data_IF_678714841312
#
_entry.id   IF_678714841312
#
_cell.length_a   1.000
_cell.length_b   1.000
_cell.length_c   1.000
_cell.angle_alpha   90.00
_cell.angle_beta   90.00
_cell.angle_gamma   90.00
#
_symmetry.space_group_name_H-M   'P 1'
#
loop_
_entity.id
_entity.type
_entity.pdbx_description
1 polymer ?
#
# COMPACT_ATOMS: atom_id res chain seq x y z
N UNK A 1 25.25 21.72 -15.94
CA UNK A 1 24.26 22.05 -15.11
C UNK A 1 24.41 21.13 -14.05
N UNK A 2 25.51 21.83 -13.01
CA UNK A 2 25.97 21.20 -11.46
C UNK A 2 24.76 21.51 -10.75
N UNK A 3 23.58 20.29 -10.84
CA UNK A 3 22.56 20.04 -9.79
C UNK A 3 23.59 19.95 -8.22
N UNK A 4 23.54 20.84 -7.45
CA UNK A 4 23.70 20.39 -6.09
C UNK A 4 23.77 19.56 -5.23
N UNK A 5 24.09 18.32 -4.68
CA UNK A 5 23.56 17.20 -4.45
C UNK A 5 22.54 17.43 -3.10
N UNK A 6 23.16 18.53 -2.40
CA UNK A 6 22.38 19.05 -1.58
C UNK A 6 20.89 19.84 -1.93
N UNK A 7 20.18 20.25 -3.05
CA UNK A 7 19.26 20.54 -3.66
C UNK A 7 18.30 19.56 -4.21
N UNK A 8 18.85 18.37 -4.48
CA UNK A 8 18.40 16.98 -4.72
C UNK A 8 17.43 15.94 -4.06
N UNK A 9 18.47 16.45 -2.38
CA UNK A 9 18.18 15.50 -1.06
C UNK A 9 16.69 16.13 -0.91
N UNK A 10 16.71 17.20 -1.18
CA UNK A 10 15.25 17.97 -0.47
C UNK A 10 14.45 18.68 -1.29
N UNK A 11 14.55 17.76 -3.11
CA UNK A 11 13.39 17.76 -3.98
C UNK A 11 12.75 16.46 -3.74
N UNK A 12 13.77 15.57 -3.36
CA UNK A 12 12.71 13.88 -3.27
C UNK A 12 11.42 14.30 -2.05
N UNK A 13 11.19 14.59 -0.94
CA UNK A 13 10.20 15.03 -0.21
C UNK A 13 9.08 15.70 -0.59
N UNK A 14 9.60 16.92 -1.06
CA UNK A 14 8.94 17.84 -1.77
C UNK A 14 7.68 17.36 -2.94
N UNK A 15 8.62 16.34 -3.57
CA UNK A 15 7.87 15.24 -4.79
C UNK A 15 7.21 14.16 -3.86
N UNK A 16 7.39 13.92 -2.80
CA UNK A 16 6.63 12.95 -2.18
C UNK A 16 5.31 13.62 -1.46
N UNK A 17 5.66 15.20 -0.92
CA UNK A 17 4.34 15.56 -0.97
C UNK A 17 3.42 15.98 -1.32
N UNK A 18 3.70 16.57 -3.00
CA UNK A 18 3.28 16.93 -4.47
C UNK A 18 2.65 15.59 -4.87
N UNK A 19 3.17 14.59 -4.73
CA UNK A 19 2.37 13.27 -4.89
C UNK A 19 0.89 12.86 -4.38
N UNK A 20 1.39 12.67 -2.78
CA UNK A 20 0.32 13.12 -1.93
C UNK A 20 -1.10 13.42 -1.83
N UNK A 21 -0.66 14.75 -2.15
CA UNK A 21 -1.59 15.89 -2.58
C UNK A 21 -2.50 15.42 -4.01
N UNK A 22 -1.80 14.68 -4.65
CA UNK A 22 -2.13 14.66 -6.02
C UNK A 22 -3.23 13.26 -5.83
N UNK A 23 -2.97 12.35 -5.01
CA UNK A 23 -3.27 11.24 -4.56
C UNK A 23 -4.79 11.28 -4.43
N UNK A 24 -4.66 12.59 -3.09
CA UNK A 24 -5.68 12.60 -1.92
C UNK A 24 -6.71 13.50 -3.13
N UNK A 25 -6.46 14.35 -4.00
CA UNK A 25 -7.50 14.56 -4.98
C UNK A 25 -8.09 14.09 -5.69
N UNK A 26 -7.19 12.82 -6.31
CA UNK A 26 -8.10 11.77 -7.39
C UNK A 26 -8.80 10.83 -6.00
N UNK A 27 -8.33 10.79 -5.18
CA UNK A 27 -9.55 9.94 -4.05
C UNK A 27 -10.75 10.62 -4.11
N UNK A 28 -10.83 12.01 -3.44
CA UNK A 28 -11.96 12.92 -3.58
C UNK A 28 -12.77 12.76 -4.54
N UNK A 29 -12.12 13.30 -5.93
CA UNK A 29 -12.69 12.68 -7.17
C UNK A 29 -13.41 11.45 -7.48
N UNK A 30 -12.92 10.50 -7.07
CA UNK A 30 -13.41 9.09 -7.46
C UNK A 30 -14.41 9.17 -6.61
N UNK A 31 -14.01 9.54 -5.14
CA UNK A 31 -15.31 9.13 -4.23
C UNK A 31 -16.44 9.96 -4.65
N UNK A 32 -16.62 11.19 -5.40
CA UNK A 32 -17.63 11.59 -5.52
C UNK A 32 -18.60 10.95 -6.85
N UNK A 33 -17.80 10.35 -7.43
CA UNK A 33 -18.73 9.66 -8.21
C UNK A 33 -20.34 8.39 -7.91
N UNK A 34 -20.86 8.65 -9.07
CA UNK A 34 -21.88 7.78 -8.59
C UNK A 34 -22.04 6.49 -8.22
N UNK A 35 -22.20 5.77 -7.20
CA UNK A 35 -22.28 4.28 -6.85
C UNK A 35 -23.31 3.36 -7.36
N UNK A 36 -24.16 4.20 -8.39
CA UNK A 36 -25.29 3.32 -8.74
C UNK A 36 -26.53 2.64 -8.31
N UNK A 37 -26.52 1.49 -8.49
CA UNK A 37 -28.36 0.90 -7.76
C UNK A 37 -27.92 0.59 -5.99
N UNK A 38 -28.79 0.40 -5.54
CA UNK A 38 -29.26 0.22 -3.98
C UNK A 38 -28.33 -1.59 -4.34
N UNK A 39 -28.82 -1.94 -5.23
CA UNK A 39 -28.24 -3.61 -5.18
C UNK A 39 -26.81 -3.82 -5.69
N UNK A 40 -26.17 -3.04 -6.29
CA UNK A 40 -25.26 -2.66 -6.45
C UNK A 40 -23.90 -2.16 -5.36
N UNK A 41 -24.41 -1.37 -4.31
CA UNK A 41 -24.03 -0.60 -3.10
C UNK A 41 -24.09 -2.16 -2.43
N UNK A 42 -25.18 -3.05 -2.39
CA UNK A 42 -25.15 -4.24 -1.47
C UNK A 42 -23.23 -5.13 -1.69
N UNK A 43 -23.89 -5.37 -3.08
CA UNK A 43 -22.55 -6.39 -3.37
C UNK A 43 -21.17 -5.37 -3.27
N UNK A 44 -20.96 -4.13 -3.72
CA UNK A 44 -20.02 -3.74 -3.41
C UNK A 44 -19.30 -3.03 -2.05
N UNK A 45 -20.01 -3.25 -0.94
CA UNK A 45 -20.24 -3.03 0.28
C UNK A 45 -19.25 -4.81 1.02
N UNK A 46 -20.11 -5.95 0.31
CA UNK A 46 -19.86 -7.52 0.90
C UNK A 46 -18.22 -7.36 0.41
N UNK A 47 -17.98 -6.85 -1.05
CA UNK A 47 -16.60 -7.06 -1.23
C UNK A 47 -15.57 -5.88 -0.66
N UNK A 48 -16.00 -4.84 0.16
CA UNK A 48 -15.09 -4.50 0.83
C UNK A 48 -14.91 -4.62 2.25
N UNK A 49 -16.32 -5.43 2.89
CA UNK A 49 -16.01 -6.47 4.02
C UNK A 49 -15.13 -7.61 3.86
N UNK A 50 -14.42 -8.21 2.63
CA UNK A 50 -13.88 -9.29 2.45
C UNK A 50 -12.42 -9.09 2.59
N UNK A 51 -12.14 -7.33 1.95
CA UNK A 51 -10.92 -7.12 1.95
C UNK A 51 -9.90 -6.41 2.92
N UNK A 52 -10.53 -6.68 4.38
CA UNK A 52 -9.78 -6.20 5.33
C UNK A 52 -9.09 -7.12 6.51
N UNK A 53 -8.22 -7.71 6.37
CA UNK A 53 -7.38 -9.10 7.02
C UNK A 53 -6.56 -8.43 7.30
N UNK A 54 -5.94 -7.01 7.59
CA UNK A 54 -4.33 -6.52 8.19
C UNK A 54 -3.93 -7.12 9.53
N UNK A 55 -4.77 -7.26 10.01
CA UNK A 55 -4.21 -7.81 11.95
C UNK A 55 -3.01 -8.76 11.75
N UNK A 56 -3.19 -9.69 10.87
CA UNK A 56 -2.55 -10.71 11.23
C UNK A 56 -1.08 -10.64 10.72
N UNK A 57 -0.29 -8.99 9.54
CA UNK A 57 0.28 -8.84 9.08
C UNK A 57 1.13 -8.13 10.06
N UNK A 58 0.40 -6.88 10.91
CA UNK A 58 0.93 -6.24 11.94
C UNK A 58 1.19 -7.10 12.98
N UNK A 59 0.47 -8.46 13.61
CA UNK A 59 1.29 -9.09 14.35
C UNK A 59 2.18 -9.70 14.23
N UNK A 60 2.68 -10.19 12.63
CA UNK A 60 3.74 -11.04 12.43
C UNK A 60 4.93 -9.98 12.30
N UNK A 61 4.97 -8.75 11.72
CA UNK A 61 5.94 -7.53 11.27
C UNK A 61 6.42 -7.34 12.82
N UNK A 62 5.70 -7.52 14.19
CA UNK A 62 5.98 -7.07 15.25
C UNK A 62 7.04 -8.11 15.90
N UNK A 63 6.55 -9.48 15.97
CA UNK A 63 7.48 -10.55 16.21
C UNK A 63 8.73 -10.54 15.32
N UNK A 64 8.57 -10.25 14.23
CA UNK A 64 9.65 -10.39 13.04
C UNK A 64 10.70 -9.06 14.00
N UNK A 65 10.38 -7.62 14.39
CA UNK A 65 11.02 -6.43 14.57
C UNK A 65 11.65 -6.90 16.48
N UNK A 66 10.86 -7.72 17.00
CA UNK A 66 11.46 -7.93 18.26
C UNK A 66 12.87 -9.21 18.38
N UNK A 67 12.55 -9.70 16.90
CA UNK A 67 13.93 -10.67 16.75
C UNK A 67 15.03 -9.71 15.84
N UNK A 68 14.62 -9.17 15.37
CA UNK A 68 15.60 -7.66 15.06
C UNK A 68 16.23 -7.07 15.96
N UNK A 69 15.88 -7.08 17.43
CA UNK A 69 16.59 -6.05 17.91
C UNK A 69 17.77 -6.95 18.20
N UNK A 70 17.89 -8.26 18.69
CA UNK A 70 19.17 -9.02 18.56
C UNK A 70 20.42 -8.93 17.94
N UNK A 71 19.71 -8.11 16.12
CA UNK A 71 21.39 -7.76 15.84
C UNK A 71 21.35 -6.43 15.92
N UNK A 72 20.74 -5.64 15.39
CA UNK A 72 20.15 -3.89 15.82
C UNK A 72 19.04 -3.42 16.28
N UNK A 73 19.30 -2.56 17.23
CA UNK A 73 17.71 -1.94 17.32
C UNK A 73 17.05 -0.47 16.05
N UNK A 74 18.32 -0.60 15.91
CA UNK A 74 18.18 0.57 14.83
C UNK A 74 17.51 -0.42 13.35
N UNK A 75 17.94 -1.11 13.07
CA UNK A 75 17.12 -2.15 11.82
C UNK A 75 16.01 -2.05 12.54
N UNK A 76 15.82 -2.72 13.44
CA UNK A 76 14.27 -3.22 13.91
C UNK A 76 13.27 -1.53 14.09
N UNK A 77 13.64 -0.78 14.15
CA UNK A 77 13.04 0.08 13.88
C UNK A 77 12.87 0.60 12.74
N UNK A 78 13.75 0.86 11.55
CA UNK A 78 13.46 0.90 10.33
C UNK A 78 12.98 -0.53 9.71
N UNK A 79 12.94 -1.25 9.90
CA UNK A 79 12.08 -2.17 9.56
C UNK A 79 10.47 -2.03 9.94
N UNK A 80 10.29 -1.67 11.28
CA UNK A 80 8.50 -1.39 11.08
C UNK A 80 7.92 -0.24 10.88
N UNK A 81 8.79 0.74 10.34
CA UNK A 81 8.50 2.06 9.41
C UNK A 81 8.17 1.86 8.30
N UNK A 82 9.53 0.52 7.77
CA UNK A 82 9.29 -0.11 6.31
C UNK A 82 8.04 -0.40 6.47
N UNK A 83 7.21 -1.55 7.50
CA UNK A 83 6.25 -2.61 7.01
C UNK A 83 4.88 -1.68 7.40
N UNK A 84 4.80 -0.72 8.12
CA UNK A 84 3.62 0.76 8.03
C UNK A 84 3.64 1.28 6.67
N UNK A 85 4.51 1.46 6.46
CA UNK A 85 4.66 2.15 5.05
C UNK A 85 3.62 1.13 3.99
N UNK A 86 4.25 0.17 3.75
CA UNK A 86 4.21 -0.71 2.71
C UNK A 86 2.57 -1.24 3.49
N UNK A 87 2.24 -1.26 4.89
CA UNK A 87 0.95 -1.66 5.00
C UNK A 87 -0.40 -0.40 5.14
N UNK A 88 0.25 0.38 4.49
CA UNK A 88 -0.65 2.02 4.48
C UNK A 88 -0.42 2.05 3.04
N UNK A 89 0.08 2.09 2.10
CA UNK A 89 -0.46 2.39 1.15
C UNK A 89 -1.35 0.66 0.46
N UNK A 90 -0.48 0.20 1.09
CA UNK A 90 -2.02 -1.15 0.39
C UNK A 90 -3.23 -0.66 1.27
N UNK A 91 -2.95 -0.84 2.57
CA UNK A 91 -4.78 0.20 2.74
C UNK A 91 -5.39 0.75 1.93
N UNK A 92 -4.42 2.13 1.80
CA UNK A 92 -5.42 2.97 1.20
C UNK A 92 -5.63 2.57 -0.05
N UNK A 93 -4.59 1.93 -0.93
CA UNK A 93 -4.49 1.29 -2.74
C UNK A 93 -6.32 0.43 -2.39
N UNK A 94 -5.81 -0.69 -1.50
CA UNK A 94 -7.29 -0.95 -1.86
C UNK A 94 -8.68 -0.57 -1.48
N UNK A 95 -8.52 0.07 -0.30
CA UNK A 95 -9.92 1.20 0.02
C UNK A 95 -10.18 2.08 -0.80
N UNK A 96 -9.13 2.64 -2.31
CA UNK A 96 -9.99 3.54 -2.98
C UNK A 96 -9.83 2.73 -4.27
N UNK A 97 -9.40 1.45 -4.61
CA UNK A 97 -9.78 0.29 -5.49
C UNK A 97 -10.90 -0.13 -5.34
N UNK A 98 -11.71 -0.80 -4.55
CA UNK A 98 -12.56 -1.75 -4.14
C UNK A 98 -14.09 -0.39 -4.31
N UNK A 99 -13.69 0.72 -3.37
CA UNK A 99 -15.06 1.40 -3.92
C UNK A 99 -14.60 2.32 -5.25
N UNK A 100 -13.91 2.20 -5.92
CA UNK A 100 -13.61 2.53 -7.24
C UNK A 100 -14.48 1.55 -8.05
N UNK A 101 -14.44 0.69 -7.84
CA UNK A 101 -15.02 -0.66 -8.86
C UNK A 101 -16.63 -0.69 -8.98
N UNK A 102 -17.21 -0.37 -7.79
CA UNK A 102 -18.79 -0.12 -7.78
C UNK A 102 -19.08 1.43 -8.79
N UNK A 103 -18.29 2.32 -8.87
CA UNK A 103 -18.14 3.76 -9.47
C UNK A 103 -17.99 3.52 -10.87
N UNK A 104 -17.09 2.88 -10.98
CA UNK A 104 -16.45 2.22 -12.62
C UNK A 104 -17.96 1.55 -13.55
N UNK A 105 -18.11 0.31 -12.36
CA UNK A 105 -19.45 -0.27 -13.01
C UNK A 105 -20.57 0.61 -13.48
N UNK A 106 -21.21 1.40 -12.83
CA UNK A 106 -22.22 2.54 -12.79
C UNK A 106 -21.75 3.44 -13.87
N UNK A 107 -20.37 3.87 -14.12
CA UNK A 107 -20.31 4.77 -15.10
C UNK A 107 -20.53 4.22 -16.44
N UNK A 108 -19.75 2.58 -16.22
CA UNK A 108 -19.85 1.85 -17.55
C UNK A 108 -21.50 1.83 -18.21
N UNK A 109 -22.65 1.96 -17.49
CA UNK A 109 -23.56 1.91 -18.11
C UNK A 109 -24.47 3.75 -18.37
N UNK A 110 -23.18 4.31 -18.24
CA UNK A 110 -23.48 5.71 -19.39
C UNK A 110 -22.91 5.84 -20.50
N UNK A 111 -21.54 5.23 -20.19
CA UNK A 111 -19.77 6.06 -21.06
C UNK A 111 -19.15 4.62 -20.99
N UNK A 112 -18.89 4.37 -21.98
CA UNK A 112 -17.52 3.92 -21.80
C UNK A 112 -16.12 4.87 -21.34
N UNK A 113 -16.20 5.66 -21.95
CA UNK A 113 -15.00 6.99 -21.67
C UNK A 113 -14.88 7.37 -20.13
N UNK A 114 -16.37 7.62 -19.62
CA UNK A 114 -16.62 7.88 -18.02
C UNK A 114 -15.89 6.83 -17.36
N UNK A 115 -16.46 5.39 -17.37
CA UNK A 115 -15.83 4.47 -17.15
C UNK A 115 -14.60 4.07 -16.69
N UNK A 116 -13.95 4.30 -18.14
CA UNK A 116 -12.25 3.85 -18.08
C UNK A 116 -11.33 4.93 -17.64
N UNK A 117 -11.56 6.27 -17.51
CA UNK A 117 -11.40 7.97 -16.88
C UNK A 117 -11.84 7.14 -14.70
N UNK A 118 -12.91 6.50 -14.81
CA UNK A 118 -13.14 6.68 -13.17
C UNK A 118 -12.17 5.17 -12.56
N UNK A 119 -12.16 4.49 -13.58
CA UNK A 119 -11.13 3.28 -13.19
C UNK A 119 -9.49 3.69 -13.17
N UNK A 120 -9.10 4.31 -14.01
CA UNK A 120 -7.85 4.78 -14.30
C UNK A 120 -7.52 5.81 -13.47
N UNK A 121 -8.19 6.85 -12.74
CA UNK A 121 -8.05 7.62 -11.53
C UNK A 121 -8.08 6.84 -10.29
N UNK A 122 -8.82 5.87 -10.15
CA UNK A 122 -8.55 4.88 -8.83
C UNK A 122 -7.49 3.93 -8.65
N UNK A 123 -7.14 3.54 -9.96
CA UNK A 123 -5.66 2.66 -10.04
C UNK A 123 -4.42 4.15 -9.88
N UNK A 124 -4.38 4.85 -10.32
CA UNK A 124 -3.96 5.81 -10.13
C UNK A 124 -3.20 6.14 -8.59
N UNK A 125 -4.47 6.44 -8.06
CA UNK A 125 -4.54 6.43 -6.80
C UNK A 125 -3.56 5.30 -5.88
N UNK A 126 -3.66 4.11 -6.26
CA UNK A 126 -2.97 3.07 -5.71
C UNK A 126 -1.93 3.16 -6.00
N UNK A 127 -1.42 2.78 -7.40
CA UNK A 127 -0.09 3.56 -7.66
C UNK A 127 0.45 4.71 -7.20
N UNK A 128 0.88 5.81 -6.65
CA UNK A 128 0.83 7.12 -6.27
C UNK A 128 1.53 6.83 -4.51
N UNK A 129 0.14 5.98 -4.01
CA UNK A 129 0.81 5.94 -3.05
C UNK A 129 1.68 4.74 -2.30
N UNK A 130 1.80 4.01 -3.26
CA UNK A 130 2.83 3.22 -3.41
C UNK A 130 4.27 4.04 -3.46
N UNK A 131 4.14 4.66 -4.80
CA UNK A 131 5.36 6.05 -4.62
C UNK A 131 5.79 6.63 -3.79
N UNK A 132 4.44 7.43 -3.11
CA UNK A 132 5.36 8.28 -2.65
C UNK A 132 5.41 8.13 -0.89
N UNK A 133 4.58 7.02 -0.83
CA UNK A 133 5.12 6.50 1.12
C UNK A 133 6.20 6.00 1.04
N UNK A 134 6.42 5.26 -0.02
CA UNK A 134 8.30 4.35 -0.59
C UNK A 134 9.28 5.48 -0.59
N UNK A 135 9.03 6.42 -1.25
CA UNK A 135 9.95 7.79 -1.31
C UNK A 135 9.85 8.70 0.18
N UNK A 136 9.20 8.51 0.66
CA UNK A 136 8.83 9.71 1.52
C UNK A 136 9.43 8.52 2.98
N UNK A 137 9.07 7.22 2.78
CA UNK A 137 9.88 6.44 4.03
C UNK A 137 11.50 6.85 3.88
N UNK A 138 11.93 6.22 2.72
CA UNK A 138 13.37 5.78 2.52
C UNK A 138 13.97 7.16 2.95
N UNK A 139 13.51 8.73 2.17
CA UNK A 139 13.95 9.63 2.86
C UNK A 139 13.48 10.43 4.33
N UNK A 140 12.53 9.74 4.62
CA UNK A 140 12.65 10.01 6.55
C UNK A 140 13.16 9.67 7.44
N UNK A 141 13.39 8.03 6.78
CA UNK A 141 14.63 7.36 7.60
C UNK A 141 16.47 7.95 7.25
N UNK A 142 16.84 8.11 6.22
CA UNK A 142 17.93 9.04 5.57
C UNK A 142 17.82 10.28 6.09
N UNK A 143 16.62 11.22 6.31
CA UNK A 143 16.87 12.67 7.52
C UNK A 143 16.84 12.18 9.04
N UNK A 144 15.92 10.98 9.33
CA UNK A 144 16.50 10.71 10.98
C UNK A 144 17.15 10.24 11.45
N UNK A 145 18.36 10.03 10.35
CA UNK A 145 19.64 9.02 10.72
C UNK A 145 20.46 10.47 10.62
N UNK A 146 20.25 11.04 9.90
CA UNK A 146 21.56 12.39 9.52
C UNK A 146 21.19 13.54 10.89
N UNK A 147 20.14 13.53 11.13
CA UNK A 147 19.92 14.01 12.70
C UNK A 147 20.51 13.41 14.03
N UNK A 148 20.43 12.29 13.93
CA UNK A 148 20.81 11.49 15.20
C UNK A 148 22.07 11.21 15.29
N UNK A 149 22.77 11.35 14.02
CA UNK A 149 24.04 11.53 13.79
C UNK A 149 25.07 12.73 14.37
N UNK A 150 24.05 13.99 13.97
CA UNK A 150 24.93 14.86 14.24
C UNK A 150 25.08 15.75 15.62
N UNK A 151 24.01 14.77 16.73
CA UNK A 151 23.70 14.35 18.01
C UNK A 151 25.38 13.74 18.43
N UNK A 152 25.76 12.87 17.66
CA UNK A 152 26.63 11.47 18.16
C UNK A 152 27.96 11.96 17.91
N UNK A 153 29.30 12.45 18.45
CA UNK A 153 30.62 12.95 18.25
C UNK A 153 31.43 11.35 17.82
N UNK A 154 31.08 9.67 18.33
CA UNK A 154 31.31 8.96 17.63
C UNK A 154 31.59 8.35 16.46
N UNK A 155 31.31 9.33 15.15
CA UNK A 155 31.54 8.88 14.26
C UNK A 155 32.60 9.66 13.53
N UNK A 156 33.91 8.62 13.32
CA UNK A 156 35.43 9.17 12.83
C UNK A 156 36.08 8.75 11.63
N UNK A 157 34.62 8.43 10.54
CA UNK A 157 35.02 7.97 9.29
C UNK A 157 33.55 8.07 8.43
N UNK A 158 33.82 8.49 7.05
CA UNK A 158 32.81 8.76 5.99
C UNK A 158 32.22 7.12 5.77
N UNK A 159 33.16 6.56 5.61
CA UNK A 159 32.72 4.73 5.67
C UNK A 159 31.87 4.51 6.64
N UNK A 160 32.05 4.51 7.51
CA UNK A 160 31.21 3.99 8.48
C UNK A 160 29.69 4.48 8.46
N UNK A 161 29.29 6.36 8.12
CA UNK A 161 28.42 6.79 8.05
C UNK A 161 27.88 6.13 7.26
N UNK A 162 27.98 5.85 5.93
CA UNK A 162 27.67 5.48 4.55
C UNK A 162 27.15 3.81 4.59
N UNK A 163 27.89 3.00 5.01
CA UNK A 163 27.68 1.67 6.15
C UNK A 163 26.42 1.62 6.98
N UNK A 164 26.20 2.76 7.56
CA UNK A 164 25.26 2.56 8.59
C UNK A 164 23.98 3.02 8.28
N UNK A 165 23.61 3.93 7.05
CA UNK A 165 22.76 4.95 6.58
C UNK A 165 22.06 3.16 5.20
N UNK A 166 22.85 2.58 4.66
CA UNK A 166 22.61 1.36 3.73
C UNK A 166 22.46 0.24 4.71
N UNK A 167 22.45 -0.33 6.05
CA UNK A 167 22.16 -0.75 6.59
C UNK A 167 20.06 0.01 7.36
N UNK A 168 20.19 0.92 7.77
CA UNK A 168 18.88 1.24 7.80
C UNK A 168 17.95 1.29 6.58
N UNK A 169 18.41 1.66 5.29
CA UNK A 169 17.90 1.24 4.38
C UNK A 169 17.23 0.10 3.75
N UNK A 170 18.06 -0.92 3.92
CA UNK A 170 18.10 -1.93 3.77
C UNK A 170 17.13 -2.95 4.71
N UNK A 171 16.68 -2.01 6.10
CA UNK A 171 16.11 -2.48 7.30
C UNK A 171 14.62 -2.16 6.63
N UNK A 172 14.32 -0.75 6.54
CA UNK A 172 13.15 -0.84 5.62
C UNK A 172 12.61 -1.24 4.30
N UNK A 173 13.69 -1.71 3.30
CA UNK A 173 13.35 -1.93 2.58
C UNK A 173 12.95 -3.83 2.44
N UNK A 174 12.92 -3.99 3.90
CA UNK A 174 13.25 -5.74 4.09
C UNK A 174 11.55 -5.38 4.61
N UNK A 175 11.80 -4.73 5.72
CA UNK A 175 10.01 -4.62 6.41
C UNK A 175 9.33 -3.75 5.35
N UNK A 176 9.12 -3.22 4.08
CA UNK A 176 8.40 -2.99 3.55
C UNK A 176 7.98 -4.43 2.30
N UNK A 177 9.16 -5.10 2.08
CA UNK A 177 9.19 -6.30 1.06
C UNK A 177 8.54 -7.52 1.98
N UNK A 178 9.10 -7.27 2.91
CA UNK A 178 8.04 -8.08 4.08
C UNK A 178 6.26 -8.44 4.36
N UNK A 179 5.96 -7.06 4.47
CA UNK A 179 4.71 -6.65 4.61
C UNK A 179 3.68 -6.88 3.21
N UNK A 180 4.83 -6.28 2.53
CA UNK A 180 3.92 -6.75 0.98
C UNK A 180 4.00 -8.25 0.73
N UNK A 181 4.88 -9.32 0.68
CA UNK A 181 4.87 -10.66 0.87
C UNK A 181 3.57 -10.98 1.46
N UNK A 182 3.70 -10.50 2.79
CA UNK A 182 2.46 -11.38 3.17
C UNK A 182 1.37 -10.75 3.30
N UNK A 183 0.89 -9.94 2.47
CA UNK A 183 -0.17 -8.87 2.23
C UNK A 183 -0.48 -9.40 0.46
N UNK A 184 -0.04 -10.08 -0.23
CA UNK A 184 0.20 -10.90 -1.50
C UNK A 184 -0.27 -12.15 -1.47
N UNK A 185 0.36 -12.74 -0.04
CA UNK A 185 -0.16 -14.19 -0.02
C UNK A 185 -1.61 -14.45 0.75
N UNK A 186 -1.69 -13.84 1.54
CA UNK A 186 -3.03 -13.60 2.16
C UNK A 186 -3.96 -13.20 1.55
N UNK A 187 -3.87 -12.54 0.52
CA UNK A 187 -4.56 -11.83 -0.43
C UNK A 187 -5.23 -12.56 -1.79
N UNK A 188 -4.12 -13.96 -2.01
CA UNK A 188 -4.19 -14.60 -2.44
C UNK A 188 -4.90 -15.77 -2.08
N UNK A 189 -4.70 -16.20 -0.69
CA UNK A 189 -5.34 -17.55 -0.37
C UNK A 189 -6.96 -16.88 0.04
N UNK A 190 -7.14 -15.79 0.46
CA UNK A 190 -8.49 -15.18 0.69
C UNK A 190 -9.34 -15.26 -0.62
N UNK A 191 -8.99 -14.72 -1.61
CA UNK A 191 -9.45 -14.47 -2.77
C UNK A 191 -9.94 -16.05 -3.52
N UNK A 192 -9.00 -16.80 -3.18
CA UNK A 192 -9.05 -18.70 -3.87
C UNK A 192 -10.53 -19.22 -3.01
N UNK A 193 -9.89 -18.87 -1.52
CA UNK A 193 -11.08 -19.39 -0.60
C UNK A 193 -12.49 -18.78 -0.83
N UNK A 194 -12.61 -17.71 -1.55
CA UNK A 194 -13.85 -17.18 -2.08
C UNK A 194 -14.56 -17.32 -2.86
N UNK A 195 -13.75 -17.85 -3.66
CA UNK A 195 -14.14 -18.22 -4.99
C UNK A 195 -14.56 -19.55 -5.05
N UNK A 196 -13.97 -20.74 -4.70
CA UNK A 196 -14.07 -21.97 -3.82
C UNK A 196 -15.59 -22.10 -3.54
N UNK A 197 -15.46 -20.83 -2.21
CA UNK A 197 -16.74 -20.72 -1.81
C UNK A 197 -17.61 -20.65 -2.33
N UNK A 198 -17.89 -19.12 -3.18
CA UNK A 198 -18.77 -19.20 -4.20
C UNK A 198 -19.37 -20.47 -5.00
N UNK A 199 -18.37 -20.94 -5.52
CA UNK A 199 -18.76 -22.66 -6.27
C UNK A 199 -19.52 -23.55 -5.34
N UNK A 200 -19.04 -23.87 -4.48
CA UNK A 200 -19.28 -24.66 -3.64
C UNK A 200 -20.98 -24.41 -3.49
N UNK A 201 -21.22 -23.02 -2.67
CA UNK A 201 -22.57 -22.56 -2.93
C UNK A 201 -23.40 -23.18 -3.78
N UNK A 202 -23.27 -22.36 -5.10
CA UNK A 202 -23.83 -22.52 -6.37
C UNK A 202 -24.55 -23.40 -6.55
N UNK A 203 -23.45 -24.85 -6.41
CA UNK A 203 -23.24 -26.10 -6.68
C UNK A 203 -24.49 -26.60 -5.77
N UNK A 204 -24.08 -26.64 -4.57
CA UNK A 204 -24.78 -27.63 -3.74
C UNK A 204 -26.15 -26.88 -3.44
N UNK A 205 -25.99 -25.56 -3.27
CA UNK A 205 -27.16 -24.99 -2.54
C UNK A 205 -28.51 -24.46 -4.01
N UNK A 206 -27.82 -23.81 -4.80
CA UNK A 206 -28.51 -23.38 -5.57
C UNK A 206 -28.39 -23.94 -6.60
N UNK A 207 -27.93 -25.27 -6.94
CA UNK A 207 -27.86 -26.03 -8.31
C UNK A 207 -27.60 -25.77 -9.92
N UNK A 208 -26.49 -24.79 -9.58
CA UNK A 208 -25.97 -23.95 -10.68
C UNK A 208 -24.93 -24.58 -10.96
N UNK A 209 -24.23 -24.90 -12.21
CA UNK A 209 -22.65 -25.34 -12.93
C UNK A 209 -21.97 -24.06 -12.41
N UNK A 210 -21.09 -24.90 -12.07
CA UNK A 210 -19.78 -23.84 -11.43
C UNK A 210 -19.35 -22.70 -12.66
N UNK A 211 -19.72 -23.07 -13.89
CA UNK A 211 -19.15 -21.90 -15.35
C UNK A 211 -20.71 -21.48 -15.69
N UNK A 212 -21.86 -21.05 -15.02
CA UNK A 212 -23.17 -20.70 -15.32
C UNK A 212 -23.09 -19.21 -14.81
N UNK A 213 -23.39 -18.86 -15.64
CA UNK A 213 -23.20 -17.49 -15.86
C UNK A 213 -24.37 -16.37 -14.39
N UNK A 214 -25.05 -17.15 -13.95
CA UNK A 214 -25.29 -16.71 -12.45
C UNK A 214 -25.09 -17.32 -11.62
N UNK A 215 -23.69 -18.07 -11.50
CA UNK A 215 -23.18 -18.31 -10.21
C UNK A 215 -21.91 -17.12 -9.53
#
# INVERSE_FOLDING_TARGET
>A
MNVDIDTLVYLVPIAGIIGLIVAGVLTKWVMRKDTGTPEMKVIGDAIREGAMAYKTIAIISVIVAVLLVALDWRISIAFLIGAFFSSLSGYIGMRVSVSSNIRTASAARRSLNESLLTSFRGGAVSGLAVVVLSLLGVTGIFFLYLFMLNNDSDFESQSAWFSSTLNLVAGYAFGASFAALFAQLGGGIYTKAADVGADLVGKVEAGIPEDDPRN
#
